data_IF_234404121246
#
_entry.id   IF_234404121246
#
_cell.length_a   1.000
_cell.length_b   1.000
_cell.length_c   1.000
_cell.angle_alpha   90.00
_cell.angle_beta   90.00
_cell.angle_gamma   90.00
#
_symmetry.space_group_name_H-M   'P 1'
#
loop_
_entity.id
_entity.type
_entity.pdbx_description
1 polymer ?
#
# COMPACT_ATOMS: atom_id res chain seq x y z
N UNK A 1 -37.81 60.87 21.45
CA UNK A 1 -36.81 61.23 20.87
C UNK A 1 -36.08 61.71 22.05
N UNK A 2 -34.31 60.95 21.75
CA UNK A 2 -33.39 60.89 23.04
C UNK A 2 -33.14 59.65 23.35
N UNK A 3 -32.11 59.23 22.47
CA UNK A 3 -30.89 58.87 23.39
C UNK A 3 -30.35 58.57 24.23
N UNK A 4 -29.53 57.35 24.92
CA UNK A 4 -28.63 57.91 25.69
C UNK A 4 -28.05 56.54 26.84
N UNK A 5 -27.27 56.13 27.23
CA UNK A 5 -25.77 56.05 26.32
C UNK A 5 -25.02 54.96 27.64
N UNK A 6 -24.18 53.80 26.56
CA UNK A 6 -22.82 53.32 27.57
C UNK A 6 -21.84 53.99 28.41
N UNK A 7 -21.09 53.93 29.63
CA UNK A 7 -20.34 53.72 30.33
C UNK A 7 -20.01 52.95 31.25
N UNK A 8 -18.74 52.40 31.64
CA UNK A 8 -17.38 52.22 31.88
C UNK A 8 -16.61 51.59 32.29
N UNK A 9 -15.87 50.69 32.92
CA UNK A 9 -14.74 50.79 33.67
C UNK A 9 -14.64 50.47 35.22
N UNK A 10 -13.83 50.34 35.99
CA UNK A 10 -12.65 49.97 36.50
C UNK A 10 -12.26 48.95 36.94
N UNK A 11 -11.01 48.52 36.71
CA UNK A 11 -10.34 47.35 37.72
C UNK A 11 -9.42 47.85 39.00
N UNK A 12 -9.37 46.78 39.99
CA UNK A 12 -8.15 46.93 40.88
C UNK A 12 -8.04 47.36 42.36
N UNK A 13 -7.53 46.14 43.49
CA UNK A 13 -6.43 46.25 44.25
C UNK A 13 -6.92 46.14 45.69
N UNK A 14 -6.49 45.32 46.51
CA UNK A 14 -5.66 45.17 47.76
C UNK A 14 -5.99 45.51 48.69
N UNK A 15 -6.60 44.45 49.56
CA UNK A 15 -5.63 44.67 51.17
C UNK A 15 -5.08 43.01 51.56
N UNK A 16 -4.21 43.24 52.49
CA UNK A 16 -3.04 42.35 52.38
C UNK A 16 -3.16 41.74 53.97
N UNK A 17 -3.09 40.61 54.40
CA UNK A 17 -1.93 40.15 55.30
C UNK A 17 -2.60 38.91 56.41
N UNK A 18 -2.45 37.97 56.50
CA UNK A 18 -1.37 37.75 57.58
C UNK A 18 -1.16 36.13 57.39
N UNK A 19 0.31 35.70 57.82
CA UNK A 19 0.55 34.29 57.14
C UNK A 19 0.74 33.24 58.69
N UNK A 20 1.23 32.42 58.11
CA UNK A 20 2.46 31.28 58.30
C UNK A 20 2.03 30.24 59.12
N UNK A 21 1.94 29.09 58.30
CA UNK A 21 3.07 27.50 58.53
C UNK A 21 3.15 26.74 59.78
N UNK A 22 2.09 25.66 60.25
CA UNK A 22 3.87 24.32 60.14
C UNK A 22 2.98 23.64 59.28
N UNK A 23 4.40 22.70 59.42
CA UNK A 23 4.28 21.30 58.50
C UNK A 23 3.71 20.59 59.00
N UNK A 24 3.55 19.44 58.12
CA UNK A 24 3.43 17.85 58.49
C UNK A 24 3.55 17.35 56.94
N UNK A 25 4.32 16.28 57.10
CA UNK A 25 4.74 15.56 55.53
C UNK A 25 3.40 14.42 55.84
N UNK A 26 2.90 14.44 54.57
CA UNK A 26 1.50 13.46 54.16
C UNK A 26 2.29 13.07 52.86
N UNK A 27 3.18 12.19 52.43
CA UNK A 27 3.38 11.19 51.37
C UNK A 27 2.50 11.18 50.03
N UNK A 28 2.95 11.51 48.99
CA UNK A 28 1.84 11.82 48.20
C UNK A 28 2.56 9.93 47.22
N UNK A 29 0.96 9.21 47.56
CA UNK A 29 1.61 8.32 46.62
C UNK A 29 0.40 8.50 45.43
N UNK A 30 0.93 8.92 44.31
CA UNK A 30 0.18 8.95 43.60
C UNK A 30 0.58 7.40 42.40
N UNK A 31 -0.77 6.91 42.76
CA UNK A 31 -0.82 5.58 42.15
C UNK A 31 -1.68 5.52 40.93
N UNK A 32 -0.57 5.76 39.76
CA UNK A 32 -0.93 5.45 38.39
C UNK A 32 -1.45 4.23 38.07
N UNK A 33 -2.21 3.90 38.12
CA UNK A 33 -2.39 2.37 37.68
C UNK A 33 -2.95 2.47 35.88
N UNK A 34 -1.10 2.40 35.29
CA UNK A 34 -1.61 2.35 34.14
C UNK A 34 -1.85 1.13 33.89
N UNK A 35 -2.70 0.85 32.69
CA UNK A 35 -3.26 -0.58 32.51
C UNK A 35 -1.92 -0.96 31.49
N UNK A 36 -0.79 -1.79 31.88
CA UNK A 36 0.31 -2.28 31.11
C UNK A 36 0.05 -3.48 30.48
N UNK A 37 -0.73 -2.95 29.25
CA UNK A 37 -0.87 -4.05 28.07
C UNK A 37 0.71 -4.77 27.99
N UNK A 38 0.66 -6.46 28.24
CA UNK A 38 1.52 -7.05 28.01
C UNK A 38 2.06 -7.11 27.04
N UNK A 39 3.05 -6.86 26.67
CA UNK A 39 4.13 -6.56 25.18
C UNK A 39 4.63 -8.29 25.03
N UNK A 40 5.24 -8.08 23.65
CA UNK A 40 5.73 -9.56 23.50
C UNK A 40 6.88 -9.59 23.97
N UNK A 41 7.21 -11.28 23.97
CA UNK A 41 8.80 -11.16 24.93
C UNK A 41 9.95 -10.70 24.02
N UNK A 42 10.98 -10.39 25.12
CA UNK A 42 12.56 -10.10 24.38
C UNK A 42 13.31 -10.79 24.67
N UNK A 43 13.96 -10.55 22.64
CA UNK A 43 14.68 -11.93 22.31
C UNK A 43 16.23 -10.84 22.32
N UNK A 44 17.15 -11.74 22.73
CA UNK A 44 18.39 -11.53 22.79
C UNK A 44 19.15 -12.76 22.28
N UNK A 45 19.75 -12.23 21.38
CA UNK A 45 21.19 -13.55 20.65
C UNK A 45 22.04 -13.86 21.63
N UNK A 46 22.55 -14.92 22.40
CA UNK A 46 23.56 -15.34 23.24
C UNK A 46 23.52 -16.84 22.64
N UNK A 47 24.95 -17.09 22.51
CA UNK A 47 25.62 -18.38 21.86
C UNK A 47 25.81 -19.37 23.49
N UNK A 48 25.55 -19.02 24.66
CA UNK A 48 25.93 -19.54 25.67
C UNK A 48 24.41 -20.82 25.71
N UNK A 49 23.66 -20.55 25.38
CA UNK A 49 22.56 -21.19 25.07
C UNK A 49 22.27 -21.93 24.10
N UNK A 50 22.40 -23.12 24.07
CA UNK A 50 22.27 -24.61 22.99
C UNK A 50 20.65 -24.69 21.90
N UNK A 51 19.75 -24.18 23.17
CA UNK A 51 18.12 -24.18 22.19
C UNK A 51 17.60 -22.62 23.21
N UNK A 52 16.28 -22.18 22.23
CA UNK A 52 15.66 -21.23 22.53
C UNK A 52 15.27 -21.17 24.51
N UNK A 53 15.66 -20.04 25.29
CA UNK A 53 15.82 -20.46 26.50
C UNK A 53 15.13 -19.01 27.19
N UNK A 54 13.94 -19.38 27.62
CA UNK A 54 13.39 -18.25 28.46
C UNK A 54 13.93 -17.44 29.76
N UNK A 55 13.89 -16.53 30.10
CA UNK A 55 14.73 -16.45 31.35
C UNK A 55 14.22 -14.88 31.94
N UNK A 56 14.05 -14.56 33.44
CA UNK A 56 13.47 -13.58 33.38
C UNK A 56 14.82 -12.49 33.93
N UNK A 57 14.63 -11.53 33.39
CA UNK A 57 15.82 -10.40 33.51
C UNK A 57 15.39 -9.10 33.69
N UNK A 58 16.41 -8.57 34.67
CA UNK A 58 16.01 -6.77 34.90
C UNK A 58 16.70 -6.45 33.57
N UNK A 59 15.43 -5.59 33.06
CA UNK A 59 15.57 -4.84 31.27
C UNK A 59 15.45 -3.10 31.97
N UNK A 60 16.95 -2.64 31.94
CA UNK A 60 16.36 -1.35 31.72
C UNK A 60 16.71 -0.51 30.39
N UNK A 61 15.34 0.48 30.32
CA UNK A 61 15.17 0.88 29.10
C UNK A 61 15.65 2.48 29.03
N UNK A 62 16.15 2.55 27.90
CA UNK A 62 16.82 4.06 27.69
C UNK A 62 16.40 4.65 26.99
N UNK A 63 16.30 6.17 26.78
CA UNK A 63 15.75 6.94 25.84
C UNK A 63 16.95 6.94 24.33
N UNK A 64 16.57 8.15 23.32
CA UNK A 64 17.34 8.37 22.49
C UNK A 64 18.90 8.74 22.55
N UNK A 65 19.02 9.20 24.03
CA UNK A 65 20.17 9.85 24.75
C UNK A 65 20.73 9.22 25.58
N UNK A 66 20.64 7.92 25.89
CA UNK A 66 20.83 6.81 26.75
C UNK A 66 20.35 6.89 28.09
N UNK A 67 19.88 7.95 28.44
CA UNK A 67 18.83 8.15 29.68
C UNK A 67 18.33 6.97 30.17
N UNK A 68 18.34 6.48 31.44
CA UNK A 68 17.05 5.65 32.00
C UNK A 68 16.09 6.16 32.06
N UNK A 69 14.73 5.56 31.50
CA UNK A 69 13.72 6.10 32.03
C UNK A 69 12.32 5.12 32.31
N UNK A 70 13.09 3.25 32.52
CA UNK A 70 12.20 2.18 33.14
C UNK A 70 13.54 1.13 33.23
N UNK A 71 13.05 0.46 34.48
CA UNK A 71 13.36 -0.85 34.67
C UNK A 71 12.38 -1.44 35.26
N UNK A 72 12.36 -2.74 34.77
CA UNK A 72 11.25 -3.74 34.84
C UNK A 72 12.00 -5.54 34.59
N UNK A 73 11.29 -5.92 35.40
CA UNK A 73 11.72 -7.45 35.36
C UNK A 73 11.19 -8.20 33.90
N UNK A 74 11.53 -8.52 33.28
CA UNK A 74 10.66 -8.88 31.62
C UNK A 74 11.72 -10.48 31.16
N UNK A 75 10.54 -11.11 30.87
CA UNK A 75 10.99 -12.17 30.62
C UNK A 75 11.88 -12.40 28.89
N UNK A 76 12.71 -12.59 28.76
CA UNK A 76 13.69 -12.44 27.65
C UNK A 76 14.24 -13.95 27.76
N UNK A 77 13.92 -14.31 26.21
CA UNK A 77 14.40 -15.12 25.23
C UNK A 77 15.56 -15.61 24.29
N UNK A 78 16.26 -16.31 25.48
CA UNK A 78 17.95 -16.37 24.92
C UNK A 78 17.84 -17.06 23.44
N UNK A 79 18.41 -16.77 22.09
CA UNK A 79 18.12 -18.04 21.02
C UNK A 79 19.93 -18.09 20.28
N UNK A 80 20.63 -18.75 20.34
CA UNK A 80 21.37 -19.34 20.13
C UNK A 80 21.81 -19.17 18.43
N UNK A 81 23.00 -18.81 17.83
CA UNK A 81 23.04 -18.70 16.44
C UNK A 81 23.17 -19.61 15.65
N UNK A 82 22.01 -20.12 15.14
CA UNK A 82 22.34 -21.48 13.86
C UNK A 82 23.02 -20.68 12.90
N UNK A 83 24.20 -20.92 12.83
CA UNK A 83 25.10 -20.76 11.88
C UNK A 83 24.57 -22.14 10.29
N UNK A 84 23.38 -21.50 10.07
CA UNK A 84 23.42 -22.11 8.02
C UNK A 84 23.91 -20.33 7.07
N UNK A 85 24.67 -20.65 6.52
CA UNK A 85 25.39 -19.77 5.49
C UNK A 85 26.41 -18.76 5.31
N UNK A 86 27.79 -19.03 5.77
CA UNK A 86 29.01 -18.76 5.30
C UNK A 86 29.15 -18.86 4.48
N UNK A 87 29.78 -18.22 3.23
CA UNK A 87 30.16 -18.43 2.00
C UNK A 87 31.60 -18.53 2.70
N UNK A 88 32.06 -19.95 2.28
CA UNK A 88 33.36 -20.43 2.06
C UNK A 88 34.43 -19.70 0.95
N UNK A 89 34.95 -19.36 1.03
CA UNK A 89 36.36 -19.09 0.70
C UNK A 89 37.76 -19.69 0.73
N UNK A 90 38.20 -20.40 -0.37
CA UNK A 90 38.85 -21.41 -0.25
C UNK A 90 40.80 -20.51 -0.56
N UNK A 91 41.60 -20.73 0.93
CA UNK A 91 42.69 -20.41 0.70
C UNK A 91 43.71 -21.78 0.60
N UNK A 92 44.73 -21.57 0.09
CA UNK A 92 45.52 -23.08 -0.83
C UNK A 92 46.05 -23.93 0.75
N UNK A 93 46.04 -25.62 -0.14
CA UNK A 93 47.14 -26.45 0.96
C UNK A 93 47.83 -26.96 0.12
N UNK A 94 49.32 -26.96 0.32
CA UNK A 94 50.34 -27.88 -0.16
C UNK A 94 50.09 -29.13 0.00
N UNK A 95 50.86 -30.16 -1.24
CA UNK A 95 50.82 -31.24 -0.79
C UNK A 95 51.82 -32.17 -0.01
N UNK A 96 51.54 -33.57 0.21
CA UNK A 96 52.60 -34.67 0.76
C UNK A 96 51.92 -35.90 0.48
N UNK A 97 52.59 -36.61 -0.71
CA UNK A 97 52.86 -38.35 -0.40
C UNK A 97 52.00 -39.04 0.11
N UNK A 98 51.91 -40.46 -0.76
CA UNK A 98 51.84 -41.26 -1.51
C UNK A 98 51.76 -43.10 -1.08
N UNK A 99 51.01 -44.09 -1.38
CA UNK A 99 51.02 -45.08 -1.54
C UNK A 99 50.16 -46.04 -0.58
N UNK A 100 49.71 -47.57 -0.99
CA UNK A 100 49.12 -48.15 -1.63
C UNK A 100 47.96 -48.86 -1.95
N UNK A 101 46.48 -49.24 -2.72
CA UNK A 101 45.22 -49.86 -2.50
C UNK A 101 45.54 -51.30 -2.11
N UNK A 102 44.74 -52.15 -1.59
CA UNK A 102 44.41 -53.30 -1.98
C UNK A 102 42.67 -53.60 -2.27
N UNK A 103 42.10 -55.08 -2.13
CA UNK A 103 41.54 -55.25 -3.56
C UNK A 103 40.05 -54.76 -3.31
N UNK A 104 39.42 -55.55 -4.98
CA UNK A 104 37.67 -55.28 -4.85
C UNK A 104 37.09 -56.39 -3.58
N UNK A 105 36.49 -56.57 -3.42
CA UNK A 105 35.22 -57.18 -3.00
C UNK A 105 33.94 -57.17 -3.48
N UNK A 106 33.31 -58.23 -4.06
CA UNK A 106 31.81 -58.39 -4.52
C UNK A 106 30.87 -57.60 -3.71
N UNK A 107 29.77 -57.09 -4.10
CA UNK A 107 28.19 -56.62 -3.24
C UNK A 107 27.17 -57.51 -3.80
N UNK A 108 26.14 -57.96 -3.60
CA UNK A 108 25.20 -58.72 -3.64
C UNK A 108 23.98 -57.94 -4.75
N UNK A 109 22.68 -58.12 -4.96
CA UNK A 109 22.37 -57.51 -6.04
C UNK A 109 20.88 -56.86 -5.52
N UNK A 110 20.60 -55.53 -5.89
CA UNK A 110 19.62 -54.53 -5.98
C UNK A 110 18.77 -55.02 -6.82
N UNK A 111 17.48 -55.10 -6.78
CA UNK A 111 15.95 -55.42 -7.05
C UNK A 111 15.79 -53.53 -7.86
N UNK A 112 15.46 -53.72 -9.25
CA UNK A 112 15.41 -52.81 -10.13
C UNK A 112 13.32 -52.38 -9.77
N UNK A 113 13.89 -50.98 -10.08
CA UNK A 113 12.11 -50.65 -10.10
C UNK A 113 12.31 -49.93 -11.29
N UNK A 114 10.99 -49.99 -12.29
CA UNK A 114 10.32 -49.89 -13.47
C UNK A 114 10.57 -48.72 -14.08
N UNK A 115 10.67 -48.64 -15.59
CA UNK A 115 10.75 -47.01 -16.24
C UNK A 115 9.60 -46.80 -16.54
N UNK A 116 9.58 -45.06 -16.12
CA UNK A 116 8.37 -44.31 -16.51
C UNK A 116 8.59 -43.59 -18.43
N UNK A 117 7.83 -43.67 -19.00
CA UNK A 117 7.34 -43.72 -20.06
C UNK A 117 7.26 -41.43 -20.38
N UNK A 118 8.70 -41.22 -21.42
CA UNK A 118 9.20 -40.11 -22.24
C UNK A 118 7.98 -39.73 -22.68
N UNK A 119 7.68 -37.89 -22.70
CA UNK A 119 6.68 -37.20 -23.61
C UNK A 119 7.09 -37.21 -24.97
N UNK A 120 5.85 -36.98 -25.86
CA UNK A 120 6.50 -36.89 -27.27
C UNK A 120 7.03 -35.43 -28.17
N UNK A 121 8.25 -35.62 -28.52
CA UNK A 121 8.54 -34.71 -29.36
C UNK A 121 7.89 -34.49 -30.63
N UNK A 122 8.02 -33.09 -31.17
CA UNK A 122 7.58 -32.21 -32.49
C UNK A 122 7.78 -32.69 -33.91
N UNK A 123 6.71 -32.50 -34.59
CA UNK A 123 6.48 -32.82 -36.19
C UNK A 123 6.91 -31.64 -36.83
N UNK A 124 7.85 -31.89 -37.63
CA UNK A 124 8.30 -31.00 -38.79
C UNK A 124 6.84 -30.76 -39.95
N UNK A 125 7.14 -29.53 -40.57
CA UNK A 125 6.46 -29.47 -41.66
C UNK A 125 7.16 -28.96 -43.11
N UNK A 126 7.06 -29.74 -44.13
CA UNK A 126 7.71 -29.24 -45.36
C UNK A 126 7.06 -29.01 -46.54
N UNK A 127 7.11 -28.57 -47.93
CA UNK A 127 6.33 -27.14 -48.58
C UNK A 127 5.90 -27.73 -50.24
N UNK A 128 4.79 -26.39 -50.51
CA UNK A 128 4.71 -25.79 -51.60
C UNK A 128 3.49 -26.52 -52.38
N UNK A 129 2.42 -25.84 -53.06
CA UNK A 129 1.97 -25.30 -53.99
C UNK A 129 0.48 -24.19 -54.20
N UNK A 130 0.26 -23.72 -55.40
CA UNK A 130 0.05 -22.01 -54.95
C UNK A 130 -1.06 -21.88 -55.84
N UNK A 131 -1.35 -20.62 -55.72
CA UNK A 131 -3.12 -19.76 -56.21
C UNK A 131 -3.81 -20.27 -57.28
N UNK A 132 -5.21 -19.52 -57.37
CA UNK A 132 -5.19 -19.03 -58.30
C UNK A 132 -6.09 -17.71 -58.28
N UNK A 133 -5.72 -17.52 -60.12
CA UNK A 133 -5.90 -15.98 -60.09
C UNK A 133 -7.43 -15.23 -60.14
N UNK A 134 -7.38 -14.22 -60.18
CA UNK A 134 -9.18 -13.64 -60.45
C UNK A 134 -9.67 -13.03 -62.17
N UNK A 135 -10.86 -13.06 -62.49
CA UNK A 135 -10.75 -12.36 -63.63
C UNK A 135 -12.56 -12.70 -64.48
N UNK A 136 -13.87 -11.60 -64.62
CA UNK A 136 -13.06 -10.51 -65.50
C UNK A 136 -14.37 -9.51 -65.23
N UNK A 137 -13.66 -7.70 -65.84
CA UNK A 137 -14.62 -7.07 -66.16
C UNK A 137 -15.30 -7.06 -67.31
N UNK A 138 -16.60 -6.31 -67.42
CA UNK A 138 -16.40 -5.68 -68.46
C UNK A 138 -17.19 -3.98 -67.92
N UNK A 139 -16.45 -2.83 -68.73
CA UNK A 139 -16.83 -1.87 -69.58
C UNK A 139 -17.79 -0.63 -69.09
N UNK A 140 -16.80 0.27 -69.10
CA UNK A 140 -18.27 1.88 -69.44
C UNK A 140 -19.28 2.31 -70.01
N UNK A 141 -20.25 2.72 -69.45
CA UNK A 141 -20.42 4.22 -70.50
C UNK A 141 -21.39 5.25 -69.31
N UNK A 142 -21.62 6.92 -69.95
CA UNK A 142 -22.09 7.84 -69.76
C UNK A 142 -23.05 8.43 -68.33
N UNK A 143 -22.82 9.28 -67.92
CA UNK A 143 -23.76 10.69 -67.87
C UNK A 143 -24.46 10.99 -66.06
N UNK A 144 -24.05 12.18 -65.98
CA UNK A 144 -24.98 13.09 -65.31
C UNK A 144 -25.55 12.67 -63.81
N UNK A 145 -25.03 14.23 -63.06
CA UNK A 145 -25.10 14.55 -61.75
C UNK A 145 -26.46 14.87 -61.63
N UNK A 146 -27.70 14.91 -60.71
CA UNK A 146 -27.35 16.01 -59.69
C UNK A 146 -28.04 15.64 -58.31
N UNK A 147 -27.81 15.94 -57.12
CA UNK A 147 -28.16 16.51 -55.78
C UNK A 147 -28.29 15.71 -54.35
N UNK A 148 -27.55 16.36 -53.56
CA UNK A 148 -28.12 16.50 -52.52
C UNK A 148 -29.36 15.42 -51.15
N UNK A 149 -28.56 14.73 -50.63
CA UNK A 149 -29.36 14.88 -49.24
C UNK A 149 -27.96 14.43 -48.08
N UNK A 150 -28.26 15.05 -46.92
CA UNK A 150 -27.15 14.91 -45.82
C UNK A 150 -27.12 13.44 -44.74
N UNK A 151 -26.40 13.05 -44.89
CA UNK A 151 -26.08 11.96 -43.82
C UNK A 151 -25.44 12.63 -42.67
N UNK A 152 -25.70 12.46 -40.68
CA UNK A 152 -25.81 12.75 -39.86
C UNK A 152 -23.91 12.79 -39.76
N UNK A 153 -23.47 13.59 -39.17
CA UNK A 153 -21.95 13.52 -38.83
C UNK A 153 -21.71 12.61 -37.30
N UNK A 154 -20.84 12.07 -37.77
CA UNK A 154 -20.06 10.93 -36.66
C UNK A 154 -20.25 11.89 -35.19
N UNK A 155 -20.34 11.19 -33.96
CA UNK A 155 -20.48 12.00 -32.75
C UNK A 155 -19.30 12.03 -32.15
N UNK A 156 -18.58 13.02 -32.11
CA UNK A 156 -17.31 13.31 -31.76
C UNK A 156 -17.23 12.71 -30.27
N UNK A 157 -16.05 11.73 -30.36
CA UNK A 157 -15.47 11.18 -29.10
C UNK A 157 -15.14 12.71 -28.56
N UNK A 158 -15.33 12.90 -27.03
CA UNK A 158 -14.66 13.55 -26.26
C UNK A 158 -13.40 13.28 -25.86
N UNK A 159 -12.42 13.10 -26.20
CA UNK A 159 -11.18 13.20 -25.42
C UNK A 159 -11.24 13.84 -23.96
N UNK A 160 -11.41 13.09 -22.81
CA UNK A 160 -10.93 13.75 -21.52
C UNK A 160 -9.90 15.26 -21.73
N UNK A 161 -10.18 16.19 -21.00
CA UNK A 161 -9.28 16.97 -21.25
C UNK A 161 -8.15 16.58 -20.20
N UNK A 162 -6.80 16.90 -20.69
CA UNK A 162 -5.17 16.86 -19.91
C UNK A 162 -5.69 17.15 -18.38
N UNK A 163 -5.42 16.10 -17.54
CA UNK A 163 -5.42 16.08 -15.94
C UNK A 163 -3.65 16.30 -16.08
N UNK A 164 -3.27 17.88 -16.39
CA UNK A 164 -1.90 18.27 -16.10
C UNK A 164 -2.22 19.21 -14.26
N UNK A 165 -2.09 18.37 -13.29
CA UNK A 165 -1.72 19.01 -12.12
C UNK A 165 -1.69 17.66 -10.82
N UNK A 166 -0.75 17.99 -10.11
CA UNK A 166 -0.71 17.32 -8.83
C UNK A 166 -1.95 17.72 -7.96
N UNK A 167 -2.71 17.10 -8.03
CA UNK A 167 -4.21 17.61 -6.81
C UNK A 167 -4.08 18.02 -5.63
N UNK A 168 -2.81 18.33 -5.02
CA UNK A 168 -2.26 18.76 -3.94
C UNK A 168 -0.85 18.93 -3.93
N UNK A 169 -0.20 19.68 -3.62
CA UNK A 169 1.31 19.67 -2.86
C UNK A 169 1.51 19.03 -1.79
N UNK A 170 0.79 18.10 -0.83
CA UNK A 170 0.82 17.12 -0.30
C UNK A 170 0.54 15.53 -0.91
N UNK A 171 1.32 14.70 0.08
CA UNK A 171 1.15 13.22 -0.06
C UNK A 171 -0.17 12.96 -0.08
N UNK A 172 -0.55 11.69 -0.61
CA UNK A 172 -1.67 10.97 -0.38
C UNK A 172 -1.85 9.91 0.96
N UNK A 173 -2.82 9.55 1.31
CA UNK A 173 -2.59 8.41 2.56
C UNK A 173 -3.53 7.54 2.47
N UNK A 174 -3.38 5.95 2.20
CA UNK A 174 -4.61 5.06 2.81
C UNK A 174 -5.23 5.07 3.35
N UNK A 175 -6.87 4.89 4.03
CA UNK A 175 -7.15 4.81 5.27
C UNK A 175 -8.42 3.54 5.04
N UNK A 176 -8.45 2.84 6.30
CA UNK A 176 -9.38 1.55 5.98
C UNK A 176 -10.44 1.96 7.66
N UNK A 177 -11.19 2.26 7.59
CA UNK A 177 -12.28 2.51 8.71
C UNK A 177 -12.73 1.49 9.14
N UNK A 178 -11.98 0.23 9.52
CA UNK A 178 -12.34 -0.88 10.45
C UNK A 178 -11.89 -0.73 11.61
N UNK A 179 -12.55 -1.02 13.09
CA UNK A 179 -12.31 -1.21 14.47
C UNK A 179 -10.61 -2.26 13.70
N UNK A 180 -9.91 -2.58 14.95
CA UNK A 180 -8.81 -3.36 14.87
C UNK A 180 -9.27 -4.75 15.38
N UNK A 181 -10.26 -4.92 16.55
CA UNK A 181 -11.11 -6.29 16.64
C UNK A 181 -11.81 -6.87 15.64
N UNK A 182 -11.68 -5.77 14.05
CA UNK A 182 -12.77 -6.18 13.26
C UNK A 182 -13.87 -5.74 13.29
N UNK A 183 -15.10 -5.46 12.16
CA UNK A 183 -15.89 -4.46 12.15
C UNK A 183 -16.16 -2.92 11.48
N UNK A 184 -17.38 -2.56 11.30
CA UNK A 184 -17.15 -0.92 11.28
C UNK A 184 -17.23 0.18 12.23
N UNK A 185 -16.07 1.19 11.81
CA UNK A 185 -15.90 2.42 12.49
C UNK A 185 -17.29 3.14 12.53
N UNK A 186 -17.68 3.47 13.60
CA UNK A 186 -18.65 4.83 13.60
C UNK A 186 -18.62 6.13 12.75
N UNK A 187 -19.20 6.86 12.33
CA UNK A 187 -18.93 8.37 11.37
C UNK A 187 -17.60 9.01 12.61
N UNK A 188 -17.93 8.76 13.76
CA UNK A 188 -17.33 9.90 15.08
C UNK A 188 -16.11 9.24 15.17
N UNK A 189 -15.87 7.86 14.71
CA UNK A 189 -14.54 7.44 14.92
C UNK A 189 -13.88 7.33 13.73
N UNK A 190 -14.62 7.69 12.28
CA UNK A 190 -13.79 7.94 11.10
C UNK A 190 -13.48 9.54 11.07
N UNK A 191 -14.45 10.46 11.72
CA UNK A 191 -13.61 11.81 12.10
C UNK A 191 -12.36 12.16 12.92
N UNK A 192 -13.14 11.68 14.13
CA UNK A 192 -12.14 11.53 15.03
C UNK A 192 -10.45 10.96 14.69
N UNK A 193 -10.40 9.93 13.62
CA UNK A 193 -9.07 9.51 13.01
C UNK A 193 -8.61 10.74 12.33
N UNK A 194 -9.17 10.95 11.30
CA UNK A 194 -9.14 12.34 10.28
C UNK A 194 -8.58 13.29 11.17
N UNK A 195 -8.68 13.64 12.30
CA UNK A 195 -8.53 14.58 12.70
C UNK A 195 -7.17 14.59 13.03
N UNK A 196 -6.16 13.15 13.03
CA UNK A 196 -5.00 13.36 13.53
C UNK A 196 -4.27 12.54 12.38
N UNK A 197 -4.57 13.22 10.48
CA UNK A 197 -4.00 12.89 9.71
C UNK A 197 -3.92 13.64 8.32
N UNK A 198 -5.57 13.94 8.62
CA UNK A 198 -6.08 14.98 6.97
C UNK A 198 -5.46 15.86 6.75
N UNK A 199 -4.77 16.71 7.77
CA UNK A 199 -3.99 18.03 7.48
C UNK A 199 -2.63 17.84 6.62
N UNK A 200 -2.31 17.02 7.07
CA UNK A 200 -0.73 16.41 6.23
C UNK A 200 -0.25 15.97 4.81
N UNK A 201 -1.86 15.42 4.46
CA UNK A 201 -2.34 14.96 2.93
C UNK A 201 -3.34 15.51 2.23
N UNK A 202 -3.33 15.23 0.85
CA UNK A 202 -4.02 15.84 0.42
C UNK A 202 -5.15 15.22 -0.44
N UNK A 203 -5.19 13.73 -0.40
CA UNK A 203 -6.04 13.02 -1.23
C UNK A 203 -6.24 11.82 0.10
N UNK A 204 -7.40 10.96 0.12
CA UNK A 204 -7.27 9.82 1.33
C UNK A 204 -8.05 8.66 0.71
N UNK A 205 -7.15 7.68 0.60
CA UNK A 205 -7.84 6.54 -0.44
C UNK A 205 -8.59 5.30 1.09
N UNK A 206 -9.51 5.10 -0.04
CA UNK A 206 -10.09 4.05 0.83
C UNK A 206 -10.51 3.21 -0.17
N UNK A 207 -10.85 1.69 -0.04
CA UNK A 207 -10.94 0.37 -0.80
C UNK A 207 -12.06 -0.39 -1.06
N UNK A 208 -12.56 0.27 -0.47
CA UNK A 208 -14.87 -0.32 -0.54
C UNK A 208 -15.51 0.72 -0.10
N UNK A 209 -16.94 0.26 -0.11
CA UNK A 209 -18.41 1.29 -0.17
C UNK A 209 -18.67 0.44 1.18
N UNK A 210 -18.38 -0.81 2.11
CA UNK A 210 -19.19 -1.09 2.58
C UNK A 210 -18.81 -0.49 4.04
N UNK A 211 -19.65 -0.61 5.35
CA UNK A 211 -19.05 0.32 6.34
C UNK A 211 -19.58 1.59 6.83
N UNK A 212 -20.73 2.38 5.74
CA UNK A 212 -20.36 3.60 5.27
C UNK A 212 -19.93 4.41 5.18
N UNK A 213 -18.48 3.86 4.57
CA UNK A 213 -17.35 4.39 4.97
C UNK A 213 -16.85 5.28 4.05
N UNK A 214 -17.75 5.38 2.88
CA UNK A 214 -17.73 6.51 1.74
C UNK A 214 -18.63 7.69 2.47
N UNK A 215 -19.90 7.41 2.92
CA UNK A 215 -20.76 9.20 3.37
C UNK A 215 -19.95 9.34 5.12
N UNK A 216 -19.34 8.33 5.51
CA UNK A 216 -18.39 8.91 6.98
C UNK A 216 -16.97 10.16 6.56
N UNK A 217 -16.56 8.97 5.24
CA UNK A 217 -15.42 9.82 4.60
C UNK A 217 -15.28 11.06 4.07
N UNK A 218 -16.45 10.96 3.57
CA UNK A 218 -17.10 12.28 2.42
C UNK A 218 -17.32 13.10 3.48
N UNK A 219 -18.29 13.24 4.37
CA UNK A 219 -17.97 14.02 5.16
C UNK A 219 -16.85 14.90 6.42
N UNK A 220 -16.15 14.13 6.80
CA UNK A 220 -14.74 14.45 7.25
C UNK A 220 -13.92 15.10 6.22
N UNK A 221 -13.79 14.52 5.08
CA UNK A 221 -12.93 15.52 3.71
C UNK A 221 -13.43 16.20 3.78
N UNK A 222 -14.71 16.69 3.66
CA UNK A 222 -15.03 17.89 3.69
C UNK A 222 -14.79 19.15 4.66
N UNK A 223 -15.15 18.19 5.88
CA UNK A 223 -14.37 19.21 7.14
C UNK A 223 -12.92 19.58 7.52
N UNK A 224 -12.10 18.72 6.89
CA UNK A 224 -10.54 18.93 6.69
C UNK A 224 -9.83 19.73 5.44
N UNK A 225 -10.52 19.52 4.06
CA UNK A 225 -9.89 20.17 3.27
C UNK A 225 -9.33 18.86 2.21
N UNK A 226 -9.55 17.64 2.01
CA UNK A 226 -9.04 16.25 1.73
C UNK A 226 -10.08 15.63 0.53
N UNK A 227 -9.54 15.53 -0.47
CA UNK A 227 -10.16 14.74 -1.78
C UNK A 227 -10.34 13.38 -1.10
N UNK A 228 -11.00 12.96 -1.91
CA UNK A 228 -10.86 11.54 -1.82
C UNK A 228 -10.87 10.21 -2.65
N UNK A 229 -9.80 9.36 -2.67
CA UNK A 229 -10.20 8.11 -3.88
C UNK A 229 -10.81 7.16 -3.46
N UNK A 230 -11.69 6.73 -4.01
CA UNK A 230 -12.66 5.78 -3.26
C UNK A 230 -12.43 4.85 -4.74
N UNK A 231 -12.72 3.38 -3.54
CA UNK A 231 -12.28 1.94 -4.62
C UNK A 231 -13.67 1.51 -4.58
N UNK A 232 -13.86 0.63 -5.84
CA UNK A 232 -14.62 -0.40 -5.94
C UNK A 232 -14.18 -1.69 -5.62
N UNK A 233 -14.31 -2.18 -4.71
CA UNK A 233 -13.62 -3.31 -4.48
C UNK A 233 -13.51 -4.75 -5.22
N UNK A 234 -15.25 -5.20 -5.32
CA UNK A 234 -15.83 -6.42 -5.87
C UNK A 234 -16.11 -5.40 -7.39
N UNK A 235 -14.98 -6.17 -8.23
CA UNK A 235 -15.55 -5.63 -9.38
C UNK A 235 -16.94 -6.61 -10.15
N UNK A 236 -17.54 -7.53 -9.55
CA UNK A 236 -18.76 -7.85 -9.66
C UNK A 236 -19.40 -7.24 -9.14
N UNK A 237 -19.35 -6.01 -8.27
CA UNK A 237 -20.32 -5.36 -7.83
C UNK A 237 -20.44 -3.93 -8.17
N UNK A 238 -20.13 -3.86 -9.61
CA UNK A 238 -19.89 -2.54 -10.01
C UNK A 238 -21.03 -1.39 -9.74
N UNK A 239 -22.20 -1.80 -10.23
CA UNK A 239 -23.96 -1.09 -9.96
C UNK A 239 -23.86 -1.30 -8.49
N UNK A 240 -23.75 -1.82 -7.76
CA UNK A 240 -23.93 -1.02 -6.35
C UNK A 240 -23.13 -0.64 -5.70
N UNK A 241 -21.94 -0.83 -6.30
CA UNK A 241 -21.16 -0.31 -5.78
C UNK A 241 -20.81 1.34 -5.90
N UNK A 242 -21.29 1.54 -7.63
CA UNK A 242 -21.15 2.81 -7.57
C UNK A 242 -22.84 3.50 -7.30
N UNK A 243 -24.38 2.99 -7.28
CA UNK A 243 -25.17 3.81 -6.49
C UNK A 243 -24.83 3.86 -4.61
N UNK A 244 -23.98 3.30 -3.95
CA UNK A 244 -23.27 3.13 -2.60
C UNK A 244 -22.55 4.32 -2.35
N UNK A 245 -21.55 4.70 -3.22
CA UNK A 245 -20.91 5.76 -3.74
C UNK A 245 -21.67 6.86 -3.75
N UNK A 246 -22.60 6.79 -5.05
CA UNK A 246 -23.54 8.63 -5.34
C UNK A 246 -24.45 8.52 -3.90
N UNK A 247 -24.63 7.55 -3.59
CA UNK A 247 -25.84 8.12 -2.36
C UNK A 247 -24.78 8.23 -1.15
N UNK A 248 -23.41 7.65 -0.64
CA UNK A 248 -22.62 8.27 0.29
C UNK A 248 -22.15 9.70 0.01
N UNK A 249 -21.82 10.45 -0.71
CA UNK A 249 -21.30 11.58 -1.46
C UNK A 249 -22.39 12.83 -1.90
N UNK A 250 -23.55 11.99 -1.66
CA UNK A 250 -25.56 12.59 -1.66
C UNK A 250 -25.67 13.53 -3.40
N UNK A 251 -24.57 12.60 -4.03
CA UNK A 251 -24.29 12.79 -5.58
C UNK A 251 -23.20 13.97 -5.93
N UNK A 252 -23.14 14.42 -4.82
CA UNK A 252 -22.10 15.44 -4.52
C UNK A 252 -20.76 15.29 -4.84
N UNK A 253 -19.82 14.86 -5.77
CA UNK A 253 -18.92 14.73 -6.55
C UNK A 253 -17.31 15.48 -5.98
N UNK A 254 -17.57 16.77 -5.80
CA UNK A 254 -16.77 17.83 -5.56
C UNK A 254 -15.44 17.33 -4.94
N UNK A 255 -15.47 16.52 -3.50
CA UNK A 255 -14.49 15.92 -3.00
C UNK A 255 -13.69 14.92 -3.49
N UNK A 256 -14.54 13.77 -4.60
CA UNK A 256 -14.03 12.62 -4.93
C UNK A 256 -12.82 13.04 -6.17
N UNK A 257 -12.12 12.82 -6.25
CA UNK A 257 -10.69 12.93 -7.10
C UNK A 257 -10.52 11.70 -7.84
N UNK A 258 -11.11 10.24 -7.45
CA UNK A 258 -10.05 9.54 -8.65
C UNK A 258 -11.28 7.65 -7.92
N UNK A 259 -12.15 7.45 -8.55
CA UNK A 259 -12.62 5.97 -8.08
C UNK A 259 -11.72 4.69 -9.09
N UNK A 260 -10.93 4.13 -8.36
CA UNK A 260 -10.16 2.70 -8.52
C UNK A 260 -11.52 1.55 -8.65
N UNK A 261 -11.34 0.41 -9.69
CA UNK A 261 -12.29 -0.88 -10.00
C UNK A 261 -11.24 -1.89 -9.91
N UNK A 262 -11.49 -2.41 -8.72
CA UNK A 262 -10.23 -3.42 -8.30
C UNK A 262 -9.12 -3.10 -7.40
N UNK A 263 -8.41 -3.76 -6.49
CA UNK A 263 -7.03 -3.79 -6.15
C UNK A 263 -6.24 -4.74 -6.37
N UNK A 264 -5.52 -4.82 -6.92
CA UNK A 264 -4.32 -6.33 -7.17
C UNK A 264 -5.14 -7.70 -7.49
N UNK A 265 -6.15 -7.51 -8.72
CA UNK A 265 -6.51 -8.38 -8.79
C UNK A 265 -5.79 -9.62 -9.72
N UNK A 266 -5.20 -8.65 -10.61
CA UNK A 266 -4.21 -9.61 -11.63
C UNK A 266 -3.07 -10.27 -10.35
N UNK A 267 -2.47 -9.26 -10.19
CA UNK A 267 -1.40 -9.98 -9.22
C UNK A 267 -2.02 -11.19 -8.64
N UNK A 268 -3.20 -10.77 -7.57
CA UNK A 268 -3.56 -12.16 -7.13
C UNK A 268 -4.22 -12.70 -7.62
N UNK A 269 -4.09 -13.70 -9.05
CA UNK A 269 -4.93 -14.33 -10.11
C UNK A 269 -6.30 -14.13 -9.80
N UNK A 270 -7.13 -13.64 -8.92
CA UNK A 270 -8.38 -13.62 -8.86
C UNK A 270 -9.21 -12.85 -9.69
N UNK A 271 -8.83 -12.00 -10.83
CA UNK A 271 -9.52 -11.62 -11.96
C UNK A 271 -8.34 -11.83 -13.18
N UNK A 272 -8.58 -12.38 -13.89
CA UNK A 272 -7.66 -11.58 -15.49
C UNK A 272 -7.78 -10.29 -15.86
N UNK A 273 -7.01 -9.97 -17.00
CA UNK A 273 -6.94 -9.06 -17.23
C UNK A 273 -8.08 -7.96 -18.14
N UNK A 274 -8.53 -9.18 -18.90
CA UNK A 274 -10.04 -9.35 -19.64
C UNK A 274 -11.34 -8.89 -18.72
N UNK A 275 -11.24 -9.50 -17.68
CA UNK A 275 -12.26 -9.07 -16.08
C UNK A 275 -12.15 -7.55 -16.10
N UNK A 276 -10.67 -7.25 -15.12
CA UNK A 276 -10.30 -6.07 -14.97
C UNK A 276 -10.60 -5.29 -15.84
N UNK A 277 -10.32 -4.88 -17.19
CA UNK A 277 -10.74 -3.92 -18.32
C UNK A 277 -12.23 -4.01 -18.49
N UNK A 278 -13.03 -5.07 -18.34
CA UNK A 278 -14.07 -4.95 -18.53
C UNK A 278 -14.83 -4.72 -17.52
N UNK A 279 -14.78 -4.54 -16.37
CA UNK A 279 -15.51 -4.31 -14.97
C UNK A 279 -14.72 -2.25 -14.70
N UNK A 280 -13.98 -2.32 -15.47
CA UNK A 280 -13.24 -0.42 -16.02
C UNK A 280 -14.08 -0.07 -16.72
N UNK A 281 -14.36 -0.24 -17.90
CA UNK A 281 -15.88 0.01 -18.94
C UNK A 281 -16.96 -0.05 -17.92
N UNK A 282 -17.51 -0.99 -17.81
CA UNK A 282 -18.54 -0.25 -16.86
C UNK A 282 -18.91 0.32 -15.57
N UNK A 283 -18.16 0.16 -15.11
CA UNK A 283 -17.78 1.36 -13.29
C UNK A 283 -17.45 3.06 -14.13
N UNK A 284 -16.65 3.00 -15.44
CA UNK A 284 -16.71 4.12 -15.80
C UNK A 284 -18.38 4.40 -16.55
N UNK A 285 -19.31 3.99 -17.39
CA UNK A 285 -20.67 3.97 -17.55
C UNK A 285 -20.96 4.39 -16.75
N UNK A 286 -21.38 3.47 -15.64
CA UNK A 286 -21.92 3.91 -14.38
C UNK A 286 -21.76 5.28 -13.59
N UNK A 287 -20.68 5.64 -13.33
CA UNK A 287 -19.91 6.58 -12.53
C UNK A 287 -20.43 7.83 -13.30
N UNK A 288 -20.33 7.96 -14.45
CA UNK A 288 -20.89 9.40 -15.73
C UNK A 288 -22.35 9.27 -15.32
N UNK A 289 -23.09 8.52 -15.89
CA UNK A 289 -24.26 8.06 -15.30
C UNK A 289 -24.55 8.95 -13.96
N UNK A 290 -24.14 8.56 -13.19
CA UNK A 290 -24.61 9.22 -11.37
C UNK A 290 -23.68 10.49 -11.48
N UNK A 291 -23.34 11.22 -12.22
CA UNK A 291 -22.51 12.55 -12.58
C UNK A 291 -21.63 12.56 -12.07
N UNK A 292 -20.62 11.70 -12.09
CA UNK A 292 -18.95 11.61 -11.37
C UNK A 292 -18.37 11.94 -12.80
N UNK A 293 -17.45 13.05 -13.13
CA UNK A 293 -16.36 13.19 -14.47
C UNK A 293 -15.06 13.18 -14.43
N UNK A 294 -14.91 12.46 -13.17
CA UNK A 294 -13.18 12.47 -12.67
C UNK A 294 -12.61 11.06 -13.36
N UNK A 295 -11.30 10.96 -13.09
CA UNK A 295 -10.63 9.70 -13.28
C UNK A 295 -11.49 8.43 -12.73
N UNK A 296 -11.21 7.31 -13.65
CA UNK A 296 -11.74 6.07 -13.32
C UNK A 296 -10.21 4.94 -13.66
N UNK A 297 -10.08 4.51 -12.56
CA UNK A 297 -8.47 3.39 -12.88
C UNK A 297 -8.21 1.91 -11.98
N UNK A 298 -8.17 1.08 -12.70
CA UNK A 298 -7.50 0.17 -12.19
C UNK A 298 -6.24 0.23 -11.60
N UNK A 299 -5.98 -0.36 -10.21
CA UNK A 299 -4.92 -0.16 -9.36
C UNK A 299 -4.76 -1.59 -9.09
N UNK A 300 -3.49 -2.02 -9.31
CA UNK A 300 -2.71 -3.08 -9.06
C UNK A 300 -1.38 -3.25 -9.09
N UNK A 301 -0.42 -4.37 -8.67
CA UNK A 301 1.56 -4.42 -8.42
C UNK A 301 2.07 -3.69 -9.37
N UNK A 302 2.91 -3.32 -9.15
CA UNK A 302 3.89 -2.64 -10.27
C UNK A 302 4.42 -4.45 -10.81
N UNK A 303 4.02 -5.43 -10.30
CA UNK A 303 4.75 -6.75 -11.20
C UNK A 303 3.92 -6.80 -12.14
N UNK A 304 2.56 -6.93 -11.63
CA UNK A 304 1.51 -6.96 -12.33
C UNK A 304 1.38 -6.18 -13.67
N UNK A 305 1.49 -4.93 -13.25
CA UNK A 305 1.72 -3.60 -14.56
C UNK A 305 2.76 -3.79 -15.05
N UNK A 306 4.15 -4.35 -15.12
CA UNK A 306 5.11 -5.12 -16.27
C UNK A 306 5.08 -5.84 -16.83
N UNK A 307 4.04 -7.06 -16.15
CA UNK A 307 3.74 -7.89 -17.13
C UNK A 307 2.56 -7.43 -17.90
N UNK A 308 1.30 -6.71 -17.47
CA UNK A 308 0.24 -6.46 -18.28
C UNK A 308 -0.29 -4.78 -18.29
N UNK A 309 1.04 -3.84 -19.09
CA UNK A 309 0.83 -2.41 -19.43
C UNK A 309 -0.36 -2.12 -19.43
N UNK A 310 -1.69 -2.93 -20.16
CA UNK A 310 -2.56 -2.67 -20.84
C UNK A 310 -3.81 -2.01 -19.33
N UNK A 311 -3.02 -2.60 -18.09
CA UNK A 311 -4.10 -1.81 -17.15
C UNK A 311 -3.71 -0.38 -16.84
N UNK A 312 -2.73 -0.41 -16.98
CA UNK A 312 -2.16 1.29 -17.52
C UNK A 312 -2.71 2.64 -18.30
N UNK A 313 -2.63 1.05 -19.44
CA UNK A 313 -3.09 2.31 -20.83
C UNK A 313 -4.73 2.53 -21.07
N UNK A 314 -5.40 1.62 -21.01
CA UNK A 314 -6.92 1.87 -20.67
C UNK A 314 -7.39 2.35 -19.34
N UNK A 315 -6.64 2.72 -18.14
CA UNK A 315 -6.64 3.81 -17.52
C UNK A 315 -6.49 5.37 -17.78
N UNK A 316 -7.46 5.69 -16.79
CA UNK A 316 -7.14 7.52 -17.33
C UNK A 316 -6.11 8.17 -16.72
N UNK A 317 -5.45 7.30 -15.56
CA UNK A 317 -4.26 7.39 -15.58
C UNK A 317 -3.17 6.16 -14.87
N UNK A 318 -2.11 5.99 -14.66
CA UNK A 318 -1.64 4.78 -14.14
C UNK A 318 -1.75 5.13 -12.69
N UNK A 319 -2.17 3.55 -12.09
CA UNK A 319 -2.35 3.74 -10.99
C UNK A 319 -1.60 2.79 -10.29
N UNK A 320 -0.33 2.80 -9.38
CA UNK A 320 0.15 1.37 -9.18
C UNK A 320 0.53 1.73 -7.48
N UNK A 321 0.44 -0.17 -7.22
CA UNK A 321 0.99 -0.25 -6.05
C UNK A 321 2.69 -1.10 -6.25
N UNK A 322 3.56 0.25 -5.14
CA UNK A 322 4.75 -0.40 -5.20
C UNK A 322 5.67 -0.16 -3.93
N UNK A 323 5.10 -1.30 -3.30
CA UNK A 323 6.09 -2.05 -1.94
C UNK A 323 7.32 -2.15 -1.95
N UNK A 324 7.92 -1.26 -1.44
CA UNK A 324 9.71 -1.86 -2.00
C UNK A 324 10.39 -2.77 -0.53
N UNK A 325 9.57 -2.54 0.48
CA UNK A 325 9.67 -3.91 1.43
C UNK A 325 9.70 -5.55 0.98
N UNK A 326 8.64 -5.39 -0.01
CA UNK A 326 8.41 -6.87 -0.36
C UNK A 326 9.87 -7.07 -1.46
N UNK A 327 10.89 -6.47 -1.52
CA UNK A 327 11.93 -6.83 -2.52
C UNK A 327 13.57 -6.88 -1.20
N UNK A 328 13.75 -8.37 -1.20
CA UNK A 328 14.54 -8.24 -0.22
C UNK A 328 16.03 -7.63 -0.13
N UNK A 329 15.99 -6.93 -1.53
CA UNK A 329 17.64 -6.29 -2.02
C UNK A 329 17.69 -4.61 -1.77
N UNK A 330 16.34 -4.50 -1.01
CA UNK A 330 16.15 -3.45 -0.91
C UNK A 330 15.80 -2.70 0.25
N UNK A 331 16.60 -2.03 1.06
CA UNK A 331 17.24 -1.59 2.55
C UNK A 331 16.26 -0.11 2.33
N UNK A 332 15.77 0.08 3.72
CA UNK A 332 14.86 1.20 4.15
C UNK A 332 14.96 2.31 3.17
N UNK A 333 16.53 2.89 3.90
CA UNK A 333 17.04 4.13 2.83
C UNK A 333 17.38 4.47 1.26
N UNK A 334 16.83 3.61 1.02
CA UNK A 334 16.78 3.27 -0.84
C UNK A 334 15.39 3.10 -1.42
N UNK A 335 14.12 3.25 -0.24
CA UNK A 335 12.98 3.27 -0.50
C UNK A 335 12.37 3.61 -1.64
N UNK A 336 12.75 5.27 -1.75
CA UNK A 336 12.39 6.04 -2.79
C UNK A 336 13.33 6.08 -4.27
N UNK A 337 14.29 5.47 -3.89
CA UNK A 337 14.67 5.24 -5.16
C UNK A 337 14.35 4.06 -5.84
N UNK A 338 14.21 2.63 -4.97
CA UNK A 338 12.99 1.55 -5.16
C UNK A 338 12.07 1.63 -6.26
N UNK A 339 11.09 2.93 -5.74
CA UNK A 339 9.87 3.43 -6.35
C UNK A 339 9.92 4.42 -7.05
N UNK A 340 10.89 5.09 -7.83
CA UNK A 340 11.09 5.84 -8.61
C UNK A 340 11.75 5.10 -9.89
N UNK A 341 12.93 4.29 -9.58
CA UNK A 341 13.00 3.60 -10.56
C UNK A 341 11.94 2.48 -11.17
N UNK A 342 11.44 1.79 -10.45
CA UNK A 342 10.12 0.86 -10.36
C UNK A 342 8.92 2.02 -11.70
N UNK A 343 8.47 3.07 -11.44
CA UNK A 343 8.04 3.94 -12.05
C UNK A 343 8.22 4.39 -13.42
N UNK A 344 9.60 4.37 -13.59
CA UNK A 344 10.16 4.70 -14.80
C UNK A 344 10.36 3.52 -15.79
N UNK A 345 10.54 2.23 -14.81
CA UNK A 345 10.90 0.73 -15.81
C UNK A 345 8.84 0.90 -16.25
N UNK A 346 8.04 0.66 -15.47
CA UNK A 346 6.41 0.64 -15.81
C UNK A 346 6.44 1.61 -17.02
N UNK A 347 7.07 3.21 -17.03
CA UNK A 347 6.59 4.22 -18.27
C UNK A 347 7.72 3.50 -19.21
N UNK A 348 8.49 3.06 -19.45
CA UNK A 348 9.01 2.27 -20.56
C UNK A 348 8.06 0.91 -21.14
N UNK A 349 7.48 0.42 -20.57
CA UNK A 349 6.37 -0.64 -20.98
C UNK A 349 5.29 0.13 -21.62
N UNK A 350 4.75 0.86 -21.05
CA UNK A 350 3.55 1.66 -21.69
C UNK A 350 3.74 2.43 -23.21
N UNK A 351 2.02 1.92 -23.66
CA UNK A 351 2.54 2.51 -25.17
C UNK A 351 2.15 4.17 -24.46
N UNK A 352 1.68 4.95 -23.80
CA UNK A 352 1.72 6.09 -23.83
C UNK A 352 2.73 6.87 -22.27
N UNK A 353 4.25 6.49 -22.98
CA UNK A 353 5.33 7.20 -21.80
C UNK A 353 4.74 8.87 -20.80
N UNK A 354 3.98 9.39 -22.04
CA UNK A 354 3.77 10.81 -21.35
C UNK A 354 2.28 10.55 -20.33
N UNK A 355 1.61 9.56 -20.23
CA UNK A 355 0.53 9.10 -19.14
C UNK A 355 1.22 9.20 -17.76
N UNK A 356 0.09 10.35 -17.06
CA UNK A 356 0.68 10.51 -15.45
C UNK A 356 0.76 9.26 -14.85
N UNK A 357 1.28 8.63 -13.94
CA UNK A 357 1.89 7.61 -12.96
C UNK A 357 1.16 7.85 -11.02
N UNK A 358 0.87 7.39 -11.03
CA UNK A 358 0.61 7.85 -9.39
C UNK A 358 0.54 6.59 -8.90
N UNK A 359 1.83 6.27 -7.82
CA UNK A 359 1.81 5.23 -7.07
C UNK A 359 0.98 5.34 -5.67
N UNK A 360 -0.14 4.16 -5.93
CA UNK A 360 -1.29 4.40 -5.28
C UNK A 360 -1.50 4.02 -3.60
N UNK A 361 0.04 2.96 -3.46
CA UNK A 361 0.10 2.65 -2.21
C UNK A 361 1.46 2.13 -2.45
N UNK A 362 2.82 2.81 -1.26
CA UNK A 362 3.83 2.28 -1.08
C UNK A 362 4.19 2.87 0.70
N UNK A 363 4.78 2.34 1.22
CA UNK A 363 5.35 2.41 2.59
C UNK A 363 6.28 1.48 2.85
N UNK A 364 6.36 1.02 4.73
CA UNK A 364 7.22 0.29 5.22
C UNK A 364 6.76 -0.40 6.70
N UNK A 365 6.52 -1.37 7.18
CA UNK A 365 6.05 -1.62 8.34
C UNK A 365 7.04 -1.68 9.66
N UNK A 366 6.57 -1.34 10.63
CA UNK A 366 7.59 -0.88 11.72
C UNK A 366 7.70 -2.03 12.83
N UNK A 367 7.22 -2.97 12.45
CA UNK A 367 7.14 -4.96 13.02
C UNK A 367 6.94 -5.69 12.09
N UNK A 368 7.27 -6.87 12.51
CA UNK A 368 7.12 -8.26 11.35
C UNK A 368 8.44 -9.08 11.48
N UNK A 369 8.84 -9.72 10.34
CA UNK A 369 9.94 -10.30 10.52
C UNK A 369 10.57 -9.93 8.67
N UNK A 370 12.05 -9.75 9.02
CA UNK A 370 12.71 -8.92 7.67
C UNK A 370 12.82 -9.93 6.35
N UNK A 371 12.62 -9.10 5.71
CA UNK A 371 13.03 -9.91 4.41
C UNK A 371 14.32 -9.76 3.81
N UNK A 372 15.16 -10.35 3.72
CA UNK A 372 16.36 -10.05 2.98
C UNK A 372 16.75 -8.59 3.66
N UNK A 373 17.49 -7.73 3.44
CA UNK A 373 17.55 -6.22 3.63
C UNK A 373 16.39 -5.08 3.84
N UNK A 374 15.12 -5.62 3.34
CA UNK A 374 14.03 -4.74 3.73
C UNK A 374 13.30 -5.28 5.57
N UNK A 375 14.45 -5.02 6.50
CA UNK A 375 13.94 -5.28 7.92
C UNK A 375 13.15 -4.06 8.66
N UNK A 376 11.82 -4.67 8.91
CA UNK A 376 10.95 -3.73 9.73
C UNK A 376 11.56 -3.22 11.06
N UNK A 377 11.13 -1.72 11.04
CA UNK A 377 11.45 -1.20 12.38
C UNK A 377 10.75 0.31 12.25
N UNK A 378 10.34 0.92 13.32
CA UNK A 378 10.57 2.36 13.81
C UNK A 378 11.62 3.51 13.18
N UNK A 379 12.79 3.23 13.36
CA UNK A 379 14.24 4.12 12.43
C UNK A 379 13.86 3.84 10.80
N UNK A 380 13.60 2.19 10.76
CA UNK A 380 13.54 1.79 9.43
C UNK A 380 12.22 2.48 8.51
N UNK A 381 10.92 2.14 8.74
CA UNK A 381 10.03 3.12 8.65
C UNK A 381 10.12 4.79 8.39
N UNK A 382 10.86 5.40 9.46
CA UNK A 382 10.70 6.61 9.58
C UNK A 382 12.10 6.56 8.19
N UNK A 383 12.93 6.30 8.21
CA UNK A 383 14.32 6.43 7.06
C UNK A 383 13.03 5.94 5.65
N UNK A 384 12.70 4.86 5.30
CA UNK A 384 12.06 4.79 4.28
C UNK A 384 11.04 5.74 3.76
N UNK A 385 10.10 6.14 4.82
CA UNK A 385 9.40 7.02 4.19
C UNK A 385 9.71 8.51 4.00
N UNK A 386 10.89 8.73 4.80
CA UNK A 386 11.56 10.00 4.50
C UNK A 386 12.35 10.23 3.14
N UNK A 387 12.71 8.59 2.79
CA UNK A 387 13.55 8.52 1.30
C UNK A 387 12.11 8.64 0.36
N UNK A 388 11.26 7.94 0.20
CA UNK A 388 10.26 8.44 -0.96
C UNK A 388 9.57 9.45 -0.91
N UNK A 389 9.28 10.35 0.43
CA UNK A 389 8.66 11.43 0.49
C UNK A 389 9.44 12.62 -0.56
N UNK A 390 10.68 12.90 -0.28
CA UNK A 390 12.10 13.24 -0.70
C UNK A 390 12.17 13.30 -2.47
N UNK A 391 12.11 11.35 -2.62
CA UNK A 391 11.97 11.36 -4.26
C UNK A 391 10.88 12.15 -4.80
N UNK A 392 9.72 11.80 -4.25
CA UNK A 392 8.11 13.18 -5.07
C UNK A 392 7.96 14.22 -3.68
N UNK A 393 9.06 14.48 -3.44
CA UNK A 393 9.17 16.28 -3.28
C UNK A 393 8.63 17.40 -4.17
N UNK A 394 8.76 16.73 -5.32
CA UNK A 394 8.32 18.05 -6.63
C UNK A 394 7.05 17.58 -7.04
N UNK A 395 6.49 16.49 -6.79
CA UNK A 395 5.35 15.94 -6.93
C UNK A 395 4.78 15.16 -6.25
N UNK A 396 4.28 15.83 -5.05
CA UNK A 396 3.72 15.03 -3.90
C UNK A 396 2.64 14.46 -4.32
N UNK A 397 1.50 14.67 -4.80
CA UNK A 397 0.08 14.42 -5.10
C UNK A 397 0.31 12.90 -6.23
N UNK A 398 1.22 12.57 -6.62
CA UNK A 398 1.54 11.32 -7.23
C UNK A 398 2.18 10.06 -6.55
N UNK A 399 2.02 10.24 -4.79
CA UNK A 399 2.36 9.08 -3.74
C UNK A 399 1.40 9.34 -2.96
N UNK A 400 0.86 7.89 -2.84
CA UNK A 400 0.00 8.12 -1.37
C UNK A 400 0.36 6.52 -0.81
N UNK A 401 0.75 7.17 0.71
CA UNK A 401 1.39 6.09 1.65
C UNK A 401 0.94 5.64 2.21
N UNK A 402 0.77 4.21 2.72
CA UNK A 402 0.24 3.04 2.86
C UNK A 402 1.49 3.03 4.58
N UNK A 403 0.58 3.26 5.39
CA UNK A 403 -1.24 3.99 5.54
C UNK A 403 -1.44 4.69 6.70
N UNK A 404 -2.36 5.31 7.37
CA UNK A 404 -2.52 6.08 8.38
C UNK A 404 -2.51 5.67 9.82
N UNK A 405 -3.18 4.49 10.09
CA UNK A 405 -3.37 3.35 11.37
C UNK A 405 -2.32 2.45 10.80
N UNK A 406 -2.49 1.48 11.83
CA UNK A 406 -2.17 0.10 11.88
C UNK A 406 -3.56 -0.71 11.70
N UNK A 407 -3.32 -1.39 10.59
CA UNK A 407 -4.69 -2.50 10.34
C UNK A 407 -4.97 -3.93 11.45
N UNK A 408 -4.92 -3.57 12.40
CA UNK A 408 -4.98 -5.04 13.24
C UNK A 408 -6.22 -6.10 12.95
N UNK A 409 -7.03 -5.54 12.09
CA UNK A 409 -8.13 -6.13 12.13
C UNK A 409 -7.68 -7.75 10.62
N UNK A 410 -6.75 -7.05 9.81
CA UNK A 410 -5.80 -8.14 9.03
C UNK A 410 -5.34 -8.96 10.12
N UNK A 411 -5.10 -10.16 9.43
CA UNK A 411 -4.10 -10.97 9.66
C UNK A 411 -2.66 -11.26 9.24
N UNK A 412 -1.70 -11.94 10.13
CA UNK A 412 -0.74 -11.42 10.14
C UNK A 412 0.11 -13.06 9.75
N UNK A 413 0.70 -13.14 8.32
CA UNK A 413 0.82 -14.00 7.62
C UNK A 413 2.64 -14.09 6.43
N UNK A 414 3.07 -15.86 7.13
CA UNK A 414 4.42 -15.71 6.26
C UNK A 414 4.60 -15.24 5.33
N UNK A 415 3.68 -15.19 4.36
CA UNK A 415 4.10 -14.94 2.99
C UNK A 415 3.99 -12.74 2.94
N UNK A 416 3.72 -12.47 4.12
CA UNK A 416 3.57 -11.10 4.09
C UNK A 416 4.31 -10.72 5.48
N UNK A 417 5.51 -11.59 5.98
CA UNK A 417 6.48 -11.32 6.60
C UNK A 417 5.84 -11.36 7.99
N UNK A 418 4.50 -11.66 8.18
CA UNK A 418 4.16 -11.24 9.61
C UNK A 418 3.37 -9.77 9.74
N UNK A 419 3.79 -8.47 8.20
CA UNK A 419 4.10 -7.48 8.61
C UNK A 419 2.53 -6.87 8.39
N UNK A 420 1.47 -7.29 7.76
CA UNK A 420 -0.04 -6.45 7.55
C UNK A 420 -0.41 -5.59 8.64
N UNK A 421 -0.51 -6.27 10.03
CA UNK A 421 -0.73 -5.15 10.74
C UNK A 421 -0.40 -3.97 11.64
N UNK A 422 1.07 -3.75 10.92
CA UNK A 422 1.51 -2.69 11.31
C UNK A 422 2.70 -1.75 9.97
N UNK A 423 1.73 -1.52 9.49
CA UNK A 423 1.96 -0.94 8.38
C UNK A 423 1.88 1.19 8.88
N UNK A 424 1.41 1.19 10.22
CA UNK A 424 0.67 2.57 10.33
C UNK A 424 2.02 3.63 10.86
N UNK A 425 1.62 4.75 9.95
CA UNK A 425 2.87 5.87 9.84
C UNK A 425 2.94 6.15 11.31
N UNK A 426 4.13 6.10 11.77
CA UNK A 426 4.83 6.13 13.10
C UNK A 426 4.13 5.28 14.33
N UNK A 427 3.52 3.68 13.90
CA UNK A 427 3.52 3.48 14.98
C UNK A 427 2.08 3.27 15.42
N UNK A 428 1.17 4.39 14.34
CA UNK A 428 0.07 4.47 15.03
C UNK A 428 -1.13 4.06 14.87
N UNK A 429 -1.84 3.87 16.14
CA UNK A 429 -3.18 3.42 16.37
C UNK A 429 -4.73 4.06 16.07
N UNK A 430 -5.29 4.16 15.81
CA UNK A 430 -6.42 4.31 15.53
C UNK A 430 -7.05 4.67 17.10
N UNK A 431 -7.39 5.51 17.41
CA UNK A 431 -7.83 6.19 18.87
C UNK A 431 -9.24 5.21 19.29
N UNK A 432 -9.97 4.45 18.70
CA UNK A 432 -10.93 3.25 18.77
C UNK A 432 -10.20 1.97 19.21
N UNK A 433 -8.82 1.63 18.97
CA UNK A 433 -8.07 0.65 18.67
C UNK A 433 -7.37 0.47 20.52
N UNK A 434 -7.09 1.52 21.07
CA UNK A 434 -6.30 1.73 21.91
C UNK A 434 -6.46 1.38 23.41
#
# INVERSE_FOLDING_TARGET
MRISAISLTLFSLLHLSAGQLRRRHVHQHRANRAFVQKRDKITVTDNTFATPTEVPEVVVYVDQFGNSYRTATETVVYVPITSTNTPEVPAPSVAAAAAPAPPATSAPPVVAPAPVPAPPASSVPAPKQPAPEPSPTPKTIHSEAPVSSAAPAPVASLAPAPVSGGISDLHGVTYSPYKGAGGCKSAQEVDADFALFAKDHGVVRLYGVDCDQVASAYKAAKKYGNKLFLGIFDINQVAQAVSAMADGVKRDWSQVDTVSVGNELVNSGAATVAQSLGALTQARQALRAAGYQGPVVIVDTFVAVLAHPELCDQSDYCAVNVHPFFDPNTGAPKAGDFVTSTVQRIRGQMADSSKRIVVTETGWPWQGNANGQAVPGMDQQTSALSSIKAAYSSNAGNVILFTAFNDLWKKAEASTFMAEQFWGMGGRYSPCDK
#
